data_IF_506456429542
#
_entry.id   IF_506456429542
#
_cell.length_a   1.000
_cell.length_b   1.000
_cell.length_c   1.000
_cell.angle_alpha   90.00
_cell.angle_beta   90.00
_cell.angle_gamma   90.00
#
_symmetry.space_group_name_H-M   'P 1'
#
loop_
_entity.id
_entity.type
_entity.pdbx_description
1 polymer ?
#
# COMPACT_ATOMS: atom_id res chain seq x y z
N UNK A 1 -10.07 -17.91 0.14
CA UNK A 1 -8.93 -17.18 0.59
C UNK A 1 -10.25 -16.25 1.99
N UNK A 2 -8.81 -15.40 2.88
CA UNK A 2 -9.45 -14.44 3.56
C UNK A 2 -8.47 -13.16 3.44
N UNK A 3 -9.20 -12.72 3.78
CA UNK A 3 -8.72 -11.11 4.14
C UNK A 3 -8.82 -10.51 5.51
N UNK A 4 -8.07 -10.24 6.23
CA UNK A 4 -7.85 -9.37 7.55
C UNK A 4 -6.79 -8.90 7.98
N UNK A 5 -7.33 -8.18 8.85
CA UNK A 5 -6.23 -7.22 9.56
C UNK A 5 -4.93 -7.88 10.67
N UNK A 6 -3.76 -7.40 10.34
CA UNK A 6 -2.51 -8.51 11.11
C UNK A 6 -2.52 -7.67 12.81
N UNK A 7 -2.40 -8.70 13.86
CA UNK A 7 -1.65 -8.32 15.04
C UNK A 7 0.02 -8.82 15.22
N UNK A 8 0.04 -8.30 16.17
CA UNK A 8 1.42 -8.95 16.40
C UNK A 8 1.78 -10.24 16.27
N UNK A 9 1.19 -11.41 16.66
CA UNK A 9 1.48 -12.73 16.60
C UNK A 9 1.41 -13.18 14.60
N UNK A 10 1.06 -12.05 13.88
CA UNK A 10 1.22 -12.65 12.50
C UNK A 10 2.92 -11.87 11.96
N UNK A 11 3.79 -10.65 12.87
CA UNK A 11 4.59 -10.25 12.49
C UNK A 11 5.86 -10.96 11.70
N UNK A 12 6.13 -12.11 12.37
CA UNK A 12 7.14 -12.61 11.84
C UNK A 12 6.99 -13.22 10.63
N UNK A 13 5.84 -13.79 10.53
CA UNK A 13 5.32 -14.11 8.89
C UNK A 13 5.06 -13.15 7.90
N UNK A 14 4.46 -12.54 8.53
CA UNK A 14 4.25 -10.90 6.85
C UNK A 14 5.77 -10.43 6.78
N UNK A 15 6.69 -10.19 7.50
CA UNK A 15 7.67 -10.08 7.65
C UNK A 15 8.82 -10.81 6.66
N UNK A 16 8.37 -12.45 7.07
CA UNK A 16 9.50 -12.82 5.93
C UNK A 16 8.34 -12.78 4.72
N UNK A 17 7.30 -12.47 4.23
CA UNK A 17 6.34 -12.50 3.47
C UNK A 17 7.21 -11.52 2.73
N UNK A 18 7.67 -10.26 3.20
CA UNK A 18 7.78 -8.87 2.69
C UNK A 18 9.00 -9.35 2.35
N UNK A 19 9.69 -9.95 3.00
CA UNK A 19 11.45 -10.54 2.68
C UNK A 19 11.26 -11.37 0.76
N UNK A 20 10.64 -12.06 1.24
CA UNK A 20 10.65 -12.91 -0.20
C UNK A 20 10.30 -12.06 -1.43
N UNK A 21 9.45 -11.24 -1.01
CA UNK A 21 8.90 -10.38 -2.41
C UNK A 21 9.98 -9.10 -2.27
N UNK A 22 11.01 -9.23 -1.64
CA UNK A 22 12.27 -8.17 -1.72
C UNK A 22 12.06 -6.96 -1.54
N UNK A 23 10.79 -6.86 -0.92
CA UNK A 23 10.51 -5.78 0.22
C UNK A 23 11.23 -5.75 1.75
N UNK A 24 12.60 -4.44 1.79
CA UNK A 24 13.02 -4.87 2.90
C UNK A 24 12.53 -4.02 4.29
N UNK A 25 11.61 -3.03 4.20
CA UNK A 25 11.00 -2.14 4.65
C UNK A 25 10.01 -2.87 6.19
N UNK A 26 9.41 -4.13 5.66
CA UNK A 26 8.44 -4.61 6.45
C UNK A 26 7.45 -4.09 6.72
N UNK A 27 7.05 -4.89 8.43
CA UNK A 27 5.88 -4.20 8.54
C UNK A 27 6.72 -3.26 10.12
N UNK A 28 6.18 -2.11 10.36
CA UNK A 28 6.90 -1.05 11.69
C UNK A 28 5.35 -0.92 12.50
N UNK A 29 5.52 -0.92 13.59
CA UNK A 29 4.58 -0.28 14.66
C UNK A 29 3.30 0.79 14.37
N UNK A 30 3.66 1.52 13.42
CA UNK A 30 3.29 2.41 12.94
C UNK A 30 2.08 2.48 12.19
N UNK A 31 2.00 1.30 11.41
CA UNK A 31 1.10 1.23 9.78
C UNK A 31 0.71 0.40 10.67
N UNK A 32 -0.99 -0.19 9.82
CA UNK A 32 -1.92 -1.06 9.99
C UNK A 32 -1.62 -1.92 8.82
N UNK A 33 -1.55 -3.26 8.86
CA UNK A 33 -1.24 -4.38 7.85
C UNK A 33 -2.10 -5.13 7.72
N UNK A 34 -2.54 -5.27 6.17
CA UNK A 34 -3.80 -6.46 5.74
C UNK A 34 -3.01 -7.53 5.02
N UNK A 35 -3.41 -8.85 5.55
CA UNK A 35 -2.82 -9.45 4.61
C UNK A 35 -4.13 -10.45 3.59
N UNK A 36 -3.68 -10.89 2.64
CA UNK A 36 -4.66 -12.27 2.28
C UNK A 36 -3.72 -13.39 2.25
N UNK A 37 -4.97 -14.34 3.09
CA UNK A 37 -4.40 -15.94 2.85
C UNK A 37 -4.97 -17.12 2.14
N UNK A 38 -4.62 -18.07 1.84
CA UNK A 38 -5.40 -19.42 1.34
C UNK A 38 -4.55 -20.79 2.13
N UNK A 39 -4.93 -21.68 2.52
CA UNK A 39 -4.46 -23.13 3.12
C UNK A 39 -3.31 -22.19 4.33
N UNK A 40 -3.63 -21.06 5.20
CA UNK A 40 -2.74 -20.97 6.17
C UNK A 40 -1.70 -19.75 5.49
N UNK A 41 -1.00 -19.69 3.93
CA UNK A 41 -0.22 -19.03 3.67
C UNK A 41 -0.33 -17.72 2.75
N UNK A 42 0.39 -16.28 3.41
CA UNK A 42 0.02 -15.33 3.14
C UNK A 42 0.62 -15.17 1.29
N UNK A 43 -0.64 -14.67 0.65
CA UNK A 43 -0.33 -14.88 -1.04
C UNK A 43 -0.99 -13.03 -0.95
N UNK A 44 -0.97 -12.23 -0.30
CA UNK A 44 -1.03 -10.98 -1.03
C UNK A 44 -0.63 -9.96 0.67
N UNK A 45 -0.64 -8.79 0.66
CA UNK A 45 -0.20 -7.91 1.70
C UNK A 45 -0.47 -6.67 1.58
N UNK A 46 -0.59 -5.71 2.20
CA UNK A 46 -0.56 -4.37 2.35
C UNK A 46 -0.64 -3.14 3.46
N UNK A 47 -0.29 -2.12 3.29
CA UNK A 47 0.16 -1.21 4.35
C UNK A 47 -1.04 -0.15 4.38
N UNK A 48 -1.58 0.42 5.83
CA UNK A 48 -1.76 1.99 5.41
C UNK A 48 -0.81 2.41 6.70
N UNK A 49 -0.12 3.50 6.89
CA UNK A 49 0.68 4.23 7.15
C UNK A 49 -0.13 5.52 7.67
N UNK A 50 -0.72 6.13 8.95
CA UNK A 50 -1.19 7.01 9.41
C UNK A 50 -0.44 8.08 9.91
N UNK A 51 -0.41 9.68 9.35
CA UNK A 51 0.44 10.45 9.75
C UNK A 51 -0.10 11.63 9.40
N UNK A 52 0.38 12.63 10.45
CA UNK A 52 -0.34 14.25 10.45
C UNK A 52 -1.76 13.84 9.95
N UNK A 53 -3.02 13.54 10.29
CA UNK A 53 -3.97 13.54 9.53
C UNK A 53 -4.18 12.80 7.71
N UNK A 54 -3.45 12.24 7.73
CA UNK A 54 -3.26 11.78 6.03
C UNK A 54 -3.22 10.27 6.26
N UNK A 55 -3.52 9.41 5.16
CA UNK A 55 -2.79 8.01 5.46
C UNK A 55 -1.98 8.02 3.94
N UNK A 56 -1.54 7.03 3.98
CA UNK A 56 -0.27 6.28 2.87
C UNK A 56 -0.30 5.12 2.75
N UNK A 57 -0.42 4.81 1.49
CA UNK A 57 -1.18 3.49 1.24
C UNK A 57 0.48 2.77 0.25
N UNK A 58 0.83 1.95 1.43
CA UNK A 58 2.34 1.53 1.24
C UNK A 58 2.31 -0.48 0.73
N UNK A 59 3.50 -0.82 0.38
CA UNK A 59 3.53 -2.18 0.24
C UNK A 59 2.82 -2.85 -0.14
N UNK A 60 2.12 -3.15 -1.04
CA UNK A 60 0.99 -4.05 -1.48
C UNK A 60 1.58 -4.73 -2.62
N UNK A 61 1.93 -6.47 -2.21
CA UNK A 61 1.92 -7.21 -2.59
C UNK A 61 1.37 -8.38 -3.09
N UNK A 62 1.83 -9.18 -4.34
CA UNK A 62 0.73 -10.07 -4.54
C UNK A 62 1.89 -11.34 -5.04
N UNK A 63 1.50 -12.32 -4.21
CA UNK A 63 2.64 -13.54 -4.81
C UNK A 63 1.78 -13.57 -6.59
N UNK A 64 3.14 -13.78 -7.51
CA UNK A 64 3.37 -14.54 -8.68
C UNK A 64 1.80 -15.15 -9.05
N UNK A 65 1.58 -16.23 -8.31
CA UNK A 65 0.53 -16.71 -9.02
C UNK A 65 -0.87 -16.41 -8.72
N UNK A 66 -1.43 -15.15 -7.95
CA UNK A 66 -2.59 -14.43 -7.43
C UNK A 66 -2.38 -13.42 -8.34
N UNK A 67 -1.25 -12.49 -9.15
CA UNK A 67 -1.53 -11.60 -9.91
C UNK A 67 -2.44 -11.59 -10.94
N UNK A 68 -3.23 -10.64 -11.65
CA UNK A 68 -3.97 -11.06 -12.18
C UNK A 68 -5.44 -10.90 -12.00
N UNK A 69 -5.87 -11.66 -10.78
CA UNK A 69 -7.15 -12.34 -10.57
C UNK A 69 -8.09 -11.25 -9.62
N UNK A 70 -7.62 -10.19 -9.53
CA UNK A 70 -8.82 -8.91 -8.56
C UNK A 70 -8.51 -8.98 -7.31
N UNK A 71 -7.11 -9.99 -6.89
CA UNK A 71 -6.67 -9.70 -5.76
C UNK A 71 -6.35 -7.76 -4.89
N UNK A 72 -5.63 -7.54 -5.17
CA UNK A 72 -5.50 -6.02 -5.29
C UNK A 72 -6.74 -5.17 -4.89
N UNK A 73 -7.56 -5.24 -6.18
CA UNK A 73 -9.19 -4.68 -5.78
C UNK A 73 -9.81 -4.44 -4.80
N UNK A 74 -9.78 -6.52 -4.46
CA UNK A 74 -10.16 -7.39 -3.12
C UNK A 74 -9.75 -6.03 -1.26
N UNK A 75 -8.32 -5.90 -1.53
CA UNK A 75 -7.73 -5.58 -0.50
C UNK A 75 -8.06 -3.96 -0.61
N UNK A 76 -8.05 -3.43 -2.06
CA UNK A 76 -8.34 -1.88 -1.54
C UNK A 76 -9.91 -1.65 -0.89
N UNK A 77 -10.90 -2.54 -1.41
CA UNK A 77 -12.00 -2.74 -1.19
C UNK A 77 -12.48 -3.08 0.58
N UNK A 78 -11.15 -3.72 0.97
CA UNK A 78 -11.26 -4.21 2.24
C UNK A 78 -10.85 -2.88 3.25
N UNK A 79 -9.93 -2.20 2.82
CA UNK A 79 -9.80 -0.82 3.41
C UNK A 79 -10.08 0.24 2.92
N UNK A 80 -11.29 0.17 2.34
CA UNK A 80 -12.02 1.59 1.81
C UNK A 80 -12.47 2.48 3.05
N UNK A 81 -13.12 1.74 4.13
CA UNK A 81 -14.03 2.10 5.33
C UNK A 81 -12.66 3.31 5.87
N UNK A 82 -11.35 2.79 5.89
CA UNK A 82 -10.19 3.34 6.26
C UNK A 82 -9.55 4.83 5.45
N UNK A 83 -9.50 4.76 4.27
CA UNK A 83 -9.18 5.45 3.17
C UNK A 83 -10.14 6.90 3.10
N UNK A 84 -11.13 6.26 3.44
CA UNK A 84 -12.48 7.35 3.12
C UNK A 84 -12.69 7.92 3.93
N UNK A 85 -12.17 7.71 5.40
CA UNK A 85 -11.76 9.04 6.15
C UNK A 85 -10.43 9.87 6.23
N UNK A 86 -9.67 9.66 5.37
CA UNK A 86 -8.94 10.86 5.26
C UNK A 86 -8.18 10.90 3.64
N UNK A 87 -7.64 12.17 3.47
CA UNK A 87 -6.78 12.01 2.53
C UNK A 87 -5.91 11.00 2.42
N UNK A 88 -5.79 10.30 1.30
CA UNK A 88 -4.84 9.43 1.29
C UNK A 88 -3.67 9.27 0.16
N UNK A 89 -2.64 8.91 0.67
CA UNK A 89 -1.60 8.99 -0.87
C UNK A 89 -0.94 7.86 -1.44
N UNK A 90 -0.23 7.69 -2.20
CA UNK A 90 0.61 6.77 -2.97
C UNK A 90 1.38 6.64 -3.94
N UNK A 91 2.73 5.97 -3.96
CA UNK A 91 3.81 6.55 -4.87
C UNK A 91 4.14 5.29 -5.51
N UNK A 92 3.15 4.55 -6.27
CA UNK A 92 3.19 3.18 -7.00
C UNK A 92 4.20 3.33 -8.42
N UNK A 93 4.89 2.40 -8.51
CA UNK A 93 5.50 2.46 -9.74
C UNK A 93 4.44 2.74 -10.79
N UNK A 94 5.21 3.67 -12.05
CA UNK A 94 4.27 3.96 -12.67
C UNK A 94 3.48 3.17 -13.61
N UNK A 95 3.51 1.86 -13.93
CA UNK A 95 2.85 1.27 -14.65
C UNK A 95 1.78 0.55 -13.85
N UNK A 96 1.72 1.05 -12.21
CA UNK A 96 -0.11 0.59 -11.94
C UNK A 96 -0.73 1.49 -11.88
N UNK A 97 -0.09 3.22 -12.49
CA UNK A 97 -1.13 3.97 -12.03
C UNK A 97 -2.25 3.27 -12.95
N UNK A 98 -2.92 3.08 -13.78
CA UNK A 98 -4.53 2.87 -14.10
C UNK A 98 -4.46 2.15 -12.48
N UNK A 99 -4.27 0.86 -12.00
CA UNK A 99 -4.96 -0.14 -11.35
C UNK A 99 -5.34 0.80 -10.14
N UNK A 100 -4.08 1.52 -9.82
CA UNK A 100 -4.40 2.96 -8.53
C UNK A 100 -5.88 4.02 -9.03
N UNK A 101 -5.78 4.34 -10.30
CA UNK A 101 -6.98 4.83 -10.66
C UNK A 101 -8.33 4.62 -10.92
N UNK A 102 -8.59 3.39 -10.92
CA UNK A 102 -9.65 2.73 -10.92
C UNK A 102 -10.20 2.63 -9.30
N UNK A 103 -9.53 2.70 -8.72
CA UNK A 103 -9.76 2.34 -6.87
C UNK A 103 -9.88 3.86 -6.10
N UNK A 104 -9.61 5.10 -7.12
CA UNK A 104 -10.07 6.30 -6.75
C UNK A 104 -8.95 7.42 -6.60
N UNK A 105 -7.54 6.74 -6.35
CA UNK A 105 -6.50 7.43 -7.23
C UNK A 105 -5.98 8.56 -7.93
N UNK A 106 -5.82 9.18 -8.04
CA UNK A 106 -5.23 10.70 -9.43
C UNK A 106 -3.99 10.98 -9.53
N UNK A 107 -3.12 10.78 -10.22
CA UNK A 107 -1.99 11.47 -10.76
C UNK A 107 -1.82 13.03 -9.91
N UNK A 108 -0.91 13.59 -9.31
CA UNK A 108 -0.60 14.31 -8.86
C UNK A 108 0.45 14.73 -9.12
N UNK A 109 1.06 16.49 -8.97
CA UNK A 109 2.58 16.71 -8.73
C UNK A 109 3.20 16.93 -7.61
N UNK A 110 4.64 15.63 -7.68
CA UNK A 110 4.63 15.41 -6.25
C UNK A 110 4.85 16.75 -4.93
N UNK A 111 5.04 18.11 -5.56
CA UNK A 111 4.56 19.18 -4.93
C UNK A 111 3.37 19.58 -4.33
N UNK A 112 2.17 18.33 -4.53
CA UNK A 112 0.82 18.66 -3.47
C UNK A 112 1.55 17.63 -2.86
N UNK A 113 2.47 16.82 -2.03
CA UNK A 113 2.36 15.93 -1.33
C UNK A 113 2.73 16.82 -0.11
N UNK A 114 2.28 15.97 1.53
CA UNK A 114 2.98 16.42 2.47
C UNK A 114 4.79 16.48 2.45
N UNK A 115 5.24 17.83 2.94
CA UNK A 115 6.63 17.77 3.28
C UNK A 115 7.46 16.23 3.66
N UNK A 116 7.08 15.50 4.46
CA UNK A 116 7.54 14.24 4.94
C UNK A 116 7.30 13.20 3.69
N UNK A 117 6.65 13.42 3.04
CA UNK A 117 5.77 12.15 2.25
C UNK A 117 6.76 13.32 0.74
N UNK A 118 6.82 14.34 0.30
CA UNK A 118 7.62 15.15 -0.73
C UNK A 118 9.09 14.52 -0.66
N UNK A 119 9.80 14.42 0.66
CA UNK A 119 10.77 13.94 0.71
C UNK A 119 11.09 12.55 0.13
N UNK A 120 10.64 11.52 0.81
CA UNK A 120 10.66 10.32 0.73
C UNK A 120 10.40 10.12 -1.00
N UNK A 121 9.24 10.34 -1.54
CA UNK A 121 9.15 10.34 -3.15
C UNK A 121 10.36 11.02 -3.38
N UNK A 122 11.24 11.93 -2.91
CA UNK A 122 12.43 12.40 -3.92
C UNK A 122 13.74 11.25 -3.71
N UNK A 123 14.02 10.62 -2.39
CA UNK A 123 14.87 9.88 -2.08
C UNK A 123 14.27 8.50 -3.50
N UNK A 124 13.23 8.20 -2.96
CA UNK A 124 12.70 7.10 -4.27
C UNK A 124 13.56 7.22 -5.86
N UNK A 125 13.42 8.60 -6.21
CA UNK A 125 13.30 8.95 -7.37
C UNK A 125 15.24 8.83 -7.74
N UNK A 126 15.86 9.30 -6.77
CA UNK A 126 17.08 9.34 -6.55
C UNK A 126 17.64 8.40 -6.81
N UNK A 127 17.11 7.44 -6.40
CA UNK A 127 17.49 6.05 -6.73
C UNK A 127 17.55 5.43 -7.70
N UNK A 128 16.56 5.92 -8.66
CA UNK A 128 15.71 5.69 -9.61
C UNK A 128 15.08 4.79 -10.04
N UNK A 129 14.07 4.89 -8.75
CA UNK A 129 12.85 4.05 -9.02
C UNK A 129 12.12 5.01 -10.06
N UNK A 130 11.05 4.41 -10.95
CA UNK A 130 9.96 4.78 -11.69
C UNK A 130 8.75 4.98 -11.30
N UNK A 131 8.69 5.67 -10.21
CA UNK A 131 7.16 6.09 -9.28
C UNK A 131 6.62 7.21 -9.86
N UNK A 132 5.09 7.66 -9.28
CA UNK A 132 4.33 8.61 -9.89
C UNK A 132 4.14 9.03 -8.59
N UNK A 133 3.21 10.28 -8.06
CA UNK A 133 2.49 11.05 -7.12
C UNK A 133 1.20 10.58 -7.42
N UNK A 134 0.35 9.91 -6.30
CA UNK A 134 -0.94 9.88 -6.38
C UNK A 134 -1.24 10.46 -4.74
N UNK A 135 -3.37 10.71 -5.47
CA UNK A 135 -3.80 11.09 -4.18
C UNK A 135 -5.40 10.78 -4.29
N UNK A 136 -6.02 10.07 -3.54
CA UNK A 136 -7.24 10.24 -3.04
C UNK A 136 -7.92 10.84 -1.90
N UNK A 137 -9.25 10.91 -2.48
CA UNK A 137 -10.27 12.32 -1.77
C UNK A 137 -10.49 11.77 -0.25
N UNK A 138 -10.50 12.37 1.13
CA UNK A 138 -11.31 11.60 1.81
C UNK A 138 -12.95 11.55 1.04
N UNK A 139 -13.62 10.74 1.55
CA UNK A 139 -15.32 10.48 1.42
C UNK A 139 -15.96 11.48 2.24
N UNK A 140 -16.98 12.04 1.12
CA UNK A 140 -17.94 13.10 2.24
C UNK A 140 -19.14 12.17 3.09
#
# INVERSE_FOLDING_TARGET
MEIFEVDESNRDALNQFYREQGYHSGWSHVERAFIATTNSEIIGSVKVEVRDGVSILRGMYITKEYQGKGLGTSFIKYIEPILNETVSYCMPFSHLSEFYGQVGFKSINPDGFPDFLAQRYQGYENRGYQIIAMRREKAI
#
